data_IF_843139947605
#
_entry.id   IF_843139947605
#
_cell.length_a   1.000
_cell.length_b   1.000
_cell.length_c   1.000
_cell.angle_alpha   90.00
_cell.angle_beta   90.00
_cell.angle_gamma   90.00
#
_symmetry.space_group_name_H-M   'P 1'
#
loop_
_entity.id
_entity.type
_entity.pdbx_description
1 polymer ?
#
# COMPACT_ATOMS: atom_id res chain seq x y z
N UNK A 1 7.04 -1.04 -3.04
CA UNK A 1 7.09 -1.50 -1.43
C UNK A 1 8.38 -0.21 -0.63
N UNK A 2 8.55 0.42 -1.46
CA UNK A 2 9.83 1.58 -0.75
C UNK A 2 9.53 2.40 -0.06
N UNK A 3 7.92 3.03 -0.45
CA UNK A 3 6.89 3.75 0.86
C UNK A 3 6.87 2.93 1.83
N UNK A 4 6.56 1.72 2.35
CA UNK A 4 6.17 1.09 3.61
C UNK A 4 7.56 0.45 4.06
N UNK A 5 8.70 0.25 2.83
CA UNK A 5 9.83 -0.36 3.79
C UNK A 5 10.76 1.04 4.22
N UNK A 6 10.07 2.04 3.84
CA UNK A 6 10.55 3.62 4.82
C UNK A 6 10.40 3.67 5.84
N UNK A 7 8.68 3.94 5.94
CA UNK A 7 7.93 4.05 7.37
C UNK A 7 8.65 3.07 8.48
N UNK A 8 8.70 1.45 8.07
CA UNK A 8 9.18 0.86 9.30
C UNK A 8 10.84 0.53 9.40
N UNK A 9 11.66 1.68 8.75
CA UNK A 9 13.04 1.87 8.75
C UNK A 9 13.62 0.45 8.29
N UNK A 10 13.14 0.17 7.19
CA UNK A 10 13.85 -1.06 6.88
C UNK A 10 14.03 -1.08 4.90
N UNK A 11 14.89 -1.14 4.52
CA UNK A 11 15.43 -2.12 3.48
C UNK A 11 14.11 -2.33 2.41
N UNK A 12 13.69 -2.27 1.18
CA UNK A 12 12.81 -3.19 0.06
C UNK A 12 13.44 -4.81 0.56
N UNK A 13 14.42 -4.76 0.49
CA UNK A 13 15.23 -6.42 0.51
C UNK A 13 14.86 -6.92 1.92
N UNK A 14 14.98 -5.62 2.57
CA UNK A 14 14.74 -6.63 4.33
C UNK A 14 13.68 -6.94 4.37
N UNK A 15 12.82 -6.05 3.96
CA UNK A 15 10.74 -6.25 4.06
C UNK A 15 10.42 -7.58 3.15
N UNK A 16 11.14 -7.85 2.43
CA UNK A 16 10.44 -8.88 1.91
C UNK A 16 11.05 -10.28 2.13
N UNK A 17 12.64 -10.32 2.75
CA UNK A 17 13.14 -11.48 3.66
C UNK A 17 11.63 -11.58 5.10
N UNK A 18 11.57 -10.46 5.63
CA UNK A 18 10.66 -10.98 7.07
C UNK A 18 9.32 -11.12 6.78
N UNK A 19 8.93 -10.84 5.38
CA UNK A 19 7.42 -11.28 5.32
C UNK A 19 7.57 -12.89 4.73
N UNK A 20 8.43 -13.15 4.27
CA UNK A 20 9.07 -14.84 3.55
C UNK A 20 9.23 -15.87 5.19
N UNK A 21 9.86 -14.84 5.93
CA UNK A 21 9.89 -15.23 7.43
C UNK A 21 9.19 -15.25 8.36
N UNK A 22 8.30 -14.25 8.48
CA UNK A 22 7.40 -14.14 9.90
C UNK A 22 5.87 -14.07 9.46
N UNK A 23 5.66 -14.32 8.17
CA UNK A 23 4.42 -14.46 7.50
C UNK A 23 3.30 -14.03 7.78
N UNK A 24 2.28 -14.44 8.40
CA UNK A 24 0.99 -13.35 8.72
C UNK A 24 1.21 -12.46 9.13
N UNK A 25 1.88 -12.64 10.51
CA UNK A 25 2.17 -11.26 11.15
C UNK A 25 2.42 -10.27 11.12
N UNK A 26 3.53 -9.98 10.15
CA UNK A 26 3.79 -9.16 9.31
C UNK A 26 3.31 -8.60 8.42
N UNK A 27 2.61 -9.42 7.50
CA UNK A 27 1.83 -9.32 6.72
C UNK A 27 0.74 -7.93 7.07
N UNK A 28 0.31 -8.61 8.26
CA UNK A 28 -1.02 -7.69 8.97
C UNK A 28 -0.05 -6.36 8.99
N UNK A 29 0.65 -5.99 9.33
CA UNK A 29 1.67 -4.98 9.60
C UNK A 29 2.35 -4.16 8.52
N UNK A 30 2.66 -4.99 7.22
CA UNK A 30 1.89 -4.20 6.16
C UNK A 30 1.11 -3.56 5.51
N UNK A 31 -0.02 -4.37 6.20
CA UNK A 31 -1.43 -3.84 5.19
C UNK A 31 -1.17 -2.80 6.18
N UNK A 32 -1.52 -2.78 6.98
CA UNK A 32 -1.56 -1.31 7.57
C UNK A 32 -0.95 -0.22 7.69
N UNK A 33 0.53 -0.38 7.27
CA UNK A 33 1.10 0.74 6.37
C UNK A 33 0.40 1.02 5.17
N UNK A 34 0.68 -0.20 4.25
CA UNK A 34 -0.55 0.30 3.25
C UNK A 34 -1.34 1.07 3.04
N UNK A 35 -2.60 0.83 3.91
CA UNK A 35 -3.50 1.43 4.15
C UNK A 35 -3.69 3.08 4.42
N UNK A 36 -2.18 3.24 5.76
CA UNK A 36 -1.93 4.10 5.86
C UNK A 36 -1.48 5.31 4.78
N UNK A 37 -0.60 4.88 3.68
CA UNK A 37 0.09 5.43 2.75
C UNK A 37 -1.05 5.57 1.92
N UNK A 38 -1.65 4.85 1.64
CA UNK A 38 -2.89 4.78 0.48
C UNK A 38 -3.47 6.46 0.94
N UNK A 39 -4.44 6.07 2.04
CA UNK A 39 -4.87 7.27 2.23
C UNK A 39 -4.33 8.78 2.05
N UNK A 40 -2.97 8.89 2.76
CA UNK A 40 -2.40 10.10 2.65
C UNK A 40 -1.80 10.54 1.23
N UNK A 41 -1.62 9.42 0.12
CA UNK A 41 -1.36 10.50 -0.85
C UNK A 41 -2.49 10.51 -1.35
N UNK A 42 -3.53 9.94 -1.25
CA UNK A 42 -5.09 10.34 -2.29
C UNK A 42 -5.79 11.69 -1.28
N UNK A 43 -5.18 11.75 -0.25
CA UNK A 43 -5.72 13.22 0.25
C UNK A 43 -5.26 14.39 0.05
N UNK A 44 -3.80 13.85 -0.89
CA UNK A 44 -3.19 15.10 -1.29
C UNK A 44 -3.88 15.50 -2.40
N UNK A 45 -4.15 14.49 -3.09
CA UNK A 45 -5.10 14.75 -4.52
C UNK A 45 -4.05 15.47 -5.68
N UNK A 46 -2.41 15.29 -5.22
CA UNK A 46 -1.60 15.56 -6.09
C UNK A 46 -1.21 14.08 -6.83
N UNK A 47 -1.84 12.56 -6.49
CA UNK A 47 -1.33 11.56 -7.23
C UNK A 47 -2.18 11.12 -8.32
N UNK A 48 -1.94 10.65 -9.13
CA UNK A 48 -3.33 9.63 -9.94
C UNK A 48 -3.15 8.82 -9.25
N UNK A 49 -4.55 7.86 -9.38
CA UNK A 49 -4.55 6.14 -8.82
C UNK A 49 -3.82 5.75 -9.14
N UNK A 50 -2.89 5.31 -10.62
CA UNK A 50 -1.39 4.75 -11.00
C UNK A 50 -0.63 4.76 -9.67
N UNK A 51 -0.23 6.08 -9.67
CA UNK A 51 0.88 6.88 -8.55
C UNK A 51 0.65 6.31 -7.94
N UNK A 52 -0.53 6.05 -7.11
CA UNK A 52 -0.60 5.67 -5.22
C UNK A 52 -0.60 3.97 -5.05
N UNK A 53 -0.71 3.77 -6.48
CA UNK A 53 -0.60 2.42 -6.32
C UNK A 53 0.34 1.69 -6.36
N UNK A 54 1.31 2.31 -7.39
CA UNK A 54 2.91 2.18 -7.55
C UNK A 54 3.48 2.44 -6.08
N UNK A 55 3.04 3.65 -5.54
CA UNK A 55 3.98 4.19 -3.95
C UNK A 55 3.92 3.15 -2.76
N UNK A 56 2.42 2.15 -2.98
CA UNK A 56 2.26 1.74 -2.05
C UNK A 56 2.39 0.27 -2.57
N UNK A 57 3.32 0.04 -3.34
CA UNK A 57 3.71 -1.55 -4.05
C UNK A 57 3.08 -2.22 -4.82
N UNK A 58 2.29 -1.90 -5.36
CA UNK A 58 1.65 -2.42 -6.34
C UNK A 58 2.00 -2.28 -7.95
N UNK A 59 2.56 -3.73 -8.84
CA UNK A 59 2.66 -3.68 -9.78
C UNK A 59 1.76 -2.98 -10.89
N UNK A 60 0.10 -3.37 -10.68
CA UNK A 60 -0.96 -2.96 -11.55
C UNK A 60 -1.72 -2.36 -10.65
N UNK A 61 -2.29 -1.42 -11.27
CA UNK A 61 -3.76 -0.67 -10.61
C UNK A 61 -5.10 -1.23 -10.43
N UNK A 62 -4.58 -2.46 -11.15
CA UNK A 62 -6.17 -3.52 -11.11
C UNK A 62 -6.05 -3.90 -9.90
N UNK A 63 -4.73 -4.38 -9.36
CA UNK A 63 -4.60 -5.25 -8.06
C UNK A 63 -4.57 -4.13 -6.99
N UNK A 64 -4.24 -3.05 -6.99
CA UNK A 64 -4.38 -1.77 -6.24
C UNK A 64 -5.85 -1.57 -6.08
N UNK A 65 -6.62 -1.71 -6.93
CA UNK A 65 -8.03 -0.95 -6.96
C UNK A 65 -8.94 -1.97 -6.04
N UNK A 66 -8.50 -3.51 -6.21
CA UNK A 66 -9.15 -5.11 -5.89
C UNK A 66 -8.86 -4.90 -4.09
N UNK A 67 -7.37 -4.68 -4.12
CA UNK A 67 -7.11 -4.62 -2.64
C UNK A 67 -8.05 -3.61 -1.63
N UNK A 68 -7.71 -2.05 -2.41
CA UNK A 68 -8.25 -0.98 -1.53
C UNK A 68 -9.94 -1.20 -0.94
N UNK A 69 -10.36 -1.36 -2.42
CA UNK A 69 -11.76 -2.19 -2.16
C UNK A 69 -12.18 -2.72 -1.03
N UNK A 70 -11.53 -3.71 -0.82
CA UNK A 70 -11.42 -4.62 0.30
C UNK A 70 -11.08 -4.54 1.16
N UNK A 71 -10.06 -2.97 1.61
CA UNK A 71 -10.17 -2.46 2.81
C UNK A 71 -11.10 -1.72 3.07
N UNK A 72 -11.11 -0.73 2.33
CA UNK A 72 -11.92 0.06 2.80
C UNK A 72 -13.88 0.35 2.42
N UNK A 73 -14.36 -0.29 1.65
CA UNK A 73 -15.24 -1.13 1.29
C UNK A 73 -15.51 -0.05 -0.03
N UNK A 74 -14.90 0.61 -0.70
CA UNK A 74 -15.42 1.62 -1.96
C UNK A 74 -13.99 1.44 -2.83
N UNK A 75 -13.92 1.71 -4.12
CA UNK A 75 -12.62 1.61 -5.11
C UNK A 75 -12.20 3.34 -4.92
N UNK A 76 -10.93 3.02 -4.83
CA UNK A 76 -10.03 4.29 -5.08
C UNK A 76 -10.67 5.72 -5.46
N UNK A 77 -10.99 5.43 -6.92
CA UNK A 77 -11.31 6.56 -7.97
C UNK A 77 -12.99 7.25 -6.79
N UNK A 78 -13.70 6.40 -6.30
CA UNK A 78 -14.99 7.03 -5.62
C UNK A 78 -14.07 7.81 -4.01
N UNK A 79 -12.93 7.06 -3.49
CA UNK A 79 -12.42 7.83 -2.38
C UNK A 79 -12.10 9.33 -2.64
N UNK A 80 -11.44 9.17 -3.86
CA UNK A 80 -10.79 10.09 -4.30
C UNK A 80 -11.59 11.40 -5.02
N UNK A 81 -12.18 12.52 -4.19
CA UNK A 81 -13.45 12.88 -5.08
C UNK A 81 -12.48 14.47 -5.15
#
# INVERSE_FOLDING_TARGET
>A
MELVAQHLGLSARTLQRQLAEEGANFQTLVNDVRREQALRLLEGQTHSITEVAQGVGFAETSAFSRWFAQQFGVAPSRWKK
#
